data_IF_198911354137
#
_entry.id   IF_198911354137
#
_cell.length_a   1.000
_cell.length_b   1.000
_cell.length_c   1.000
_cell.angle_alpha   90.00
_cell.angle_beta   90.00
_cell.angle_gamma   90.00
#
_symmetry.space_group_name_H-M   'P 1'
#
loop_
_entity.id
_entity.type
_entity.pdbx_description
1 polymer ?
#
# COMPACT_ATOMS: atom_id res chain seq x y z
N UNK A 1 7.94 22.20 8.75
CA UNK A 1 7.77 21.83 7.34
C UNK A 1 7.15 20.62 7.71
N UNK A 2 5.80 21.46 7.28
CA UNK A 2 4.48 20.60 7.02
C UNK A 2 4.99 19.71 6.01
N UNK A 3 5.01 18.69 5.69
CA UNK A 3 4.89 17.44 4.65
C UNK A 3 3.87 17.92 3.74
N UNK A 4 4.37 17.54 2.26
CA UNK A 4 3.67 17.68 0.85
C UNK A 4 2.50 16.66 1.14
N UNK A 5 1.55 16.87 0.41
CA UNK A 5 0.53 15.51 0.23
C UNK A 5 0.88 14.84 -0.36
N UNK A 6 2.29 14.78 -1.50
CA UNK A 6 2.60 13.87 -2.56
C UNK A 6 3.95 13.23 -1.00
N UNK A 7 3.96 14.06 -0.42
CA UNK A 7 5.06 13.03 0.65
C UNK A 7 4.17 12.41 1.48
N UNK A 8 3.33 12.54 1.97
CA UNK A 8 1.90 11.72 3.27
C UNK A 8 1.19 10.24 2.25
N UNK A 9 1.55 10.37 1.23
CA UNK A 9 0.85 9.52 -0.21
C UNK A 9 1.65 8.48 0.13
N UNK A 10 2.52 8.94 -0.43
CA UNK A 10 3.56 8.09 -0.45
C UNK A 10 4.27 7.23 0.76
N UNK A 11 4.00 7.72 2.19
CA UNK A 11 4.35 7.33 3.62
C UNK A 11 3.05 6.46 4.07
N UNK A 12 2.04 6.67 3.31
CA UNK A 12 0.89 6.20 3.39
C UNK A 12 0.95 4.49 2.41
N UNK A 13 1.17 4.79 1.33
CA UNK A 13 1.76 3.80 0.34
C UNK A 13 2.28 2.58 0.92
N UNK A 14 3.38 2.98 1.52
CA UNK A 14 4.45 2.34 1.71
C UNK A 14 4.09 1.37 2.97
N UNK A 15 3.46 2.20 4.17
CA UNK A 15 2.65 1.24 5.06
C UNK A 15 1.97 0.32 4.61
N UNK A 16 0.79 1.14 3.81
CA UNK A 16 -0.25 -0.18 3.58
C UNK A 16 0.33 -1.50 2.38
N UNK A 17 1.06 -1.16 1.74
CA UNK A 17 2.30 -2.48 1.16
C UNK A 17 2.88 -2.99 1.81
N UNK A 18 3.39 -2.23 3.09
CA UNK A 18 4.03 -3.44 4.39
C UNK A 18 3.11 -4.34 4.92
N UNK A 19 1.88 -3.63 5.03
CA UNK A 19 0.56 -4.23 5.60
C UNK A 19 0.15 -5.73 4.88
N UNK A 20 0.48 -5.37 3.99
CA UNK A 20 -0.14 -6.64 2.73
C UNK A 20 0.76 -7.48 2.30
N UNK A 21 1.88 -7.03 2.06
CA UNK A 21 2.86 -8.12 2.20
C UNK A 21 3.51 -9.30 3.50
N UNK A 22 2.87 -8.87 4.64
CA UNK A 22 2.98 -9.21 6.24
C UNK A 22 1.98 -9.83 6.29
N UNK A 23 0.54 -9.85 5.48
CA UNK A 23 -0.79 -10.19 5.84
C UNK A 23 -0.68 -11.94 4.86
N UNK A 24 0.35 -11.81 3.67
CA UNK A 24 0.51 -12.97 3.10
C UNK A 24 1.40 -13.50 3.32
N UNK A 25 2.35 -13.15 3.89
CA UNK A 25 3.49 -13.96 4.50
C UNK A 25 3.10 -14.37 5.53
N UNK A 26 2.21 -14.10 6.48
CA UNK A 26 1.37 -14.99 7.85
C UNK A 26 0.61 -15.76 7.33
N UNK A 27 -0.10 -15.59 6.47
CA UNK A 27 -1.33 -16.32 6.01
C UNK A 27 0.02 -17.99 5.16
N UNK A 28 0.70 -17.82 4.89
CA UNK A 28 1.69 -18.92 4.39
C UNK A 28 2.30 -19.61 5.40
N UNK A 29 2.50 -18.85 6.40
CA UNK A 29 3.30 -19.82 7.64
C UNK A 29 2.02 -20.50 8.18
N UNK A 30 0.28 -19.86 8.39
CA UNK A 30 -0.07 -20.56 8.88
C UNK A 30 -0.92 -21.53 7.88
N UNK A 31 0.10 -22.07 6.88
CA UNK A 31 -0.68 -23.37 5.59
C UNK A 31 -1.92 -22.71 5.66
N UNK A 32 -2.71 -22.01 5.65
CA UNK A 32 -3.85 -21.69 5.14
C UNK A 32 -4.13 -21.42 4.13
N UNK A 33 -2.85 -20.99 2.79
CA UNK A 33 -2.48 -20.88 1.58
C UNK A 33 -1.85 -22.20 0.50
N UNK A 34 -1.99 -23.20 0.61
CA UNK A 34 -1.14 -24.62 0.68
C UNK A 34 -1.80 -24.43 -0.84
N UNK A 35 -2.48 -24.05 -1.56
CA UNK A 35 -3.15 -24.80 -3.07
C UNK A 35 -3.14 -23.37 -3.56
N UNK A 36 -2.88 -22.14 -3.26
CA UNK A 36 -3.47 -21.50 -3.99
C UNK A 36 -1.53 -20.92 -5.12
N UNK A 37 -2.37 -21.34 -6.48
CA UNK A 37 -1.21 -20.60 -7.34
C UNK A 37 -0.12 -19.82 -6.94
N UNK A 38 0.81 -19.93 -6.81
CA UNK A 38 2.08 -18.60 -6.04
C UNK A 38 1.76 -17.54 -7.07
N UNK A 39 0.81 -17.06 -7.24
CA UNK A 39 0.57 -15.69 -7.68
C UNK A 39 1.40 -14.60 -7.10
N UNK A 40 2.80 -14.31 -7.66
CA UNK A 40 3.40 -13.54 -7.54
C UNK A 40 2.97 -11.81 -6.90
N UNK A 41 3.39 -11.17 -5.52
CA UNK A 41 2.76 -9.88 -5.54
C UNK A 41 3.53 -9.05 -6.24
N UNK A 42 2.59 -8.44 -7.04
CA UNK A 42 3.48 -7.41 -7.58
C UNK A 42 3.32 -6.11 -6.66
N UNK A 43 4.23 -5.71 -6.48
CA UNK A 43 4.47 -5.09 -5.10
C UNK A 43 4.35 -3.69 -5.93
N UNK A 44 4.79 -3.39 -7.38
CA UNK A 44 5.43 -2.11 -7.68
C UNK A 44 3.66 -1.64 -8.07
N UNK A 45 2.71 -2.64 -8.88
CA UNK A 45 1.77 -2.45 -8.74
C UNK A 45 0.57 -2.05 -7.55
N UNK A 46 1.01 -2.75 -6.63
CA UNK A 46 0.05 -2.27 -5.07
C UNK A 46 0.14 -0.99 -4.65
N UNK A 47 2.06 -1.00 -4.61
CA UNK A 47 2.71 0.57 -4.21
C UNK A 47 1.66 2.17 -5.69
N UNK A 48 1.53 2.04 -6.39
CA UNK A 48 1.55 2.83 -7.46
C UNK A 48 0.01 2.99 -7.20
N UNK A 49 -1.38 2.27 -6.92
CA UNK A 49 -1.93 2.23 -6.69
C UNK A 49 -2.54 2.70 -5.77
N UNK A 50 -2.03 3.01 -4.68
CA UNK A 50 -2.44 3.40 -3.43
C UNK A 50 -1.41 4.18 -3.14
N UNK A 51 -0.47 4.71 -3.77
CA UNK A 51 -0.47 5.94 -3.57
C UNK A 51 -0.95 7.12 -4.41
N UNK A 52 -1.60 6.44 -5.64
CA UNK A 52 -2.61 7.64 -6.22
C UNK A 52 -3.78 7.78 -5.73
N UNK A 53 -4.58 6.52 -4.69
CA UNK A 53 -5.73 6.69 -3.99
C UNK A 53 -5.45 7.24 -2.81
N UNK A 54 -4.15 7.27 -2.40
CA UNK A 54 -4.02 8.15 -0.65
C UNK A 54 -4.12 9.87 -1.54
N UNK A 55 -2.88 9.70 -3.01
CA UNK A 55 -2.87 11.40 -2.94
C UNK A 55 -4.53 12.00 -3.41
N UNK A 56 -5.11 11.47 -4.12
CA UNK A 56 -6.24 11.96 -4.48
C UNK A 56 -7.05 12.14 -3.16
N UNK A 57 -6.90 11.02 -1.85
CA UNK A 57 -8.16 11.64 -0.86
C UNK A 57 -7.11 12.55 -0.06
N UNK A 58 -5.69 13.01 0.10
CA UNK A 58 -4.78 13.83 0.51
C UNK A 58 -4.93 15.35 0.17
N UNK A 59 -5.56 15.36 -1.39
CA UNK A 59 -5.59 16.49 -2.30
C UNK A 59 -7.22 16.56 -2.22
N UNK A 60 -7.97 16.10 -1.62
CA UNK A 60 -9.11 16.56 -1.20
C UNK A 60 -9.30 16.80 0.38
N UNK A 61 -8.80 16.45 0.95
CA UNK A 61 -8.66 16.81 2.41
C UNK A 61 -7.89 17.84 2.85
N UNK A 62 -6.73 18.07 2.26
CA UNK A 62 -5.84 19.07 2.52
C UNK A 62 -5.59 19.81 1.01
N UNK A 63 -6.37 20.77 0.11
CA UNK A 63 -6.30 20.94 -0.97
C UNK A 63 -4.84 21.83 -0.89
N UNK A 64 -4.48 22.47 -1.77
CA UNK A 64 -2.88 23.56 -2.04
C UNK A 64 -3.84 24.82 -2.31
N UNK A 65 -3.12 25.43 -1.42
CA UNK A 65 -3.83 27.06 -1.29
C UNK A 65 -3.45 27.08 -2.50
#
# INVERSE_FOLDING_TARGET
MSLTNEQRAHDLALLAVEAEVNRKLISQINGADYNADEKEVDIYGLYYDLFHRSLDAFNLDFPKE
#
